data_IF_166535794753
#
_entry.id   IF_166535794753
#
_cell.length_a   1.000
_cell.length_b   1.000
_cell.length_c   1.000
_cell.angle_alpha   90.00
_cell.angle_beta   90.00
_cell.angle_gamma   90.00
#
_symmetry.space_group_name_H-M   'P 1'
#
loop_
_entity.id
_entity.type
_entity.pdbx_description
1 polymer ?
#
# COMPACT_ATOMS: atom_id res chain seq x y z
N UNK A 1 4.83 22.50 -31.00
CA UNK A 1 3.64 21.93 -30.04
C UNK A 1 4.24 20.55 -30.18
N UNK A 2 4.95 20.53 -28.43
CA UNK A 2 5.06 18.63 -28.21
C UNK A 2 5.13 18.35 -26.77
N UNK A 3 3.51 17.48 -26.32
CA UNK A 3 3.35 17.33 -25.20
C UNK A 3 3.99 16.65 -24.14
N UNK A 4 4.84 16.87 -23.14
CA UNK A 4 5.72 16.11 -22.24
C UNK A 4 4.78 15.53 -21.43
N UNK A 5 4.65 14.01 -21.93
CA UNK A 5 3.94 13.07 -21.07
C UNK A 5 4.41 12.93 -19.71
N UNK A 6 3.64 13.18 -18.62
CA UNK A 6 3.99 13.29 -17.48
C UNK A 6 4.11 11.75 -16.95
N UNK A 7 5.35 11.59 -16.57
CA UNK A 7 5.45 9.94 -16.11
C UNK A 7 5.29 10.37 -15.15
N UNK A 8 4.32 9.73 -14.41
CA UNK A 8 3.75 9.81 -13.16
C UNK A 8 4.04 8.97 -11.96
N UNK A 9 4.96 9.90 -11.53
CA UNK A 9 6.16 9.53 -10.28
C UNK A 9 5.59 8.69 -9.20
N UNK A 10 6.04 7.26 -9.18
CA UNK A 10 5.63 6.76 -8.07
C UNK A 10 5.74 6.79 -6.59
N UNK A 11 4.94 7.97 -6.30
CA UNK A 11 5.11 8.59 -4.86
C UNK A 11 4.80 7.62 -3.49
N UNK A 12 6.04 7.48 -3.15
CA UNK A 12 6.34 6.80 -1.60
C UNK A 12 5.71 7.41 -0.58
N UNK A 13 4.46 7.29 0.22
CA UNK A 13 4.15 8.14 1.37
C UNK A 13 4.54 7.11 2.24
N UNK A 14 5.23 8.10 3.11
CA UNK A 14 5.63 7.78 4.89
C UNK A 14 4.11 7.61 5.59
N UNK A 15 3.69 6.51 5.99
CA UNK A 15 2.35 6.50 7.18
C UNK A 15 3.13 5.98 8.20
N UNK A 16 2.70 6.46 10.05
CA UNK A 16 3.03 6.18 10.93
C UNK A 16 1.62 5.91 11.13
N UNK A 17 1.73 4.45 12.09
CA UNK A 17 0.58 3.43 12.65
C UNK A 17 1.12 3.42 14.19
N UNK A 18 0.06 3.22 15.26
CA UNK A 18 0.03 3.33 16.19
C UNK A 18 -0.36 1.49 16.23
N UNK A 19 0.55 0.51 17.13
CA UNK A 19 0.19 -1.14 16.79
C UNK A 19 0.41 -1.20 18.48
N UNK A 20 -0.21 -2.29 18.74
CA UNK A 20 0.66 -3.34 19.69
C UNK A 20 1.83 -3.96 19.48
N UNK A 21 2.62 -3.88 20.69
CA UNK A 21 4.09 -4.78 20.76
C UNK A 21 3.92 -5.99 20.17
N UNK A 22 2.68 -7.07 20.11
CA UNK A 22 3.06 -8.09 19.21
C UNK A 22 2.88 -8.01 18.38
N UNK A 23 2.31 -7.51 17.69
CA UNK A 23 1.98 -7.74 16.15
C UNK A 23 3.99 -6.88 16.03
N UNK A 24 4.33 -5.85 16.11
CA UNK A 24 5.72 -5.60 15.95
C UNK A 24 6.65 -6.45 15.74
N UNK A 25 6.69 -6.98 16.87
CA UNK A 25 7.42 -8.61 17.24
C UNK A 25 6.99 -9.33 16.24
N UNK A 26 6.13 -9.72 16.02
CA UNK A 26 5.89 -10.84 15.04
C UNK A 26 6.21 -10.27 13.59
N UNK A 27 6.57 -9.04 13.34
CA UNK A 27 7.07 -8.09 11.82
C UNK A 27 8.26 -8.36 12.12
N UNK A 28 8.91 -8.29 13.17
CA UNK A 28 10.55 -8.44 13.48
C UNK A 28 10.70 -9.80 13.71
N UNK A 29 10.08 -10.69 13.73
CA UNK A 29 10.33 -12.43 13.41
C UNK A 29 10.53 -12.63 12.02
N UNK A 30 9.49 -11.81 11.53
CA UNK A 30 9.27 -12.21 9.92
C UNK A 30 10.46 -11.98 9.14
N UNK A 31 11.01 -10.79 9.55
CA UNK A 31 12.46 -10.33 8.92
C UNK A 31 13.94 -10.52 9.23
N UNK A 32 13.22 -11.30 10.42
CA UNK A 32 14.62 -11.64 11.30
C UNK A 32 15.12 -13.22 10.36
N UNK A 33 13.81 -14.14 10.09
CA UNK A 33 13.72 -15.23 9.06
C UNK A 33 14.02 -14.89 7.87
N UNK A 34 14.78 -13.91 7.07
CA UNK A 34 14.84 -13.63 5.54
C UNK A 34 13.39 -13.57 5.00
N UNK A 35 12.40 -13.92 5.79
CA UNK A 35 11.22 -13.93 4.61
C UNK A 35 11.02 -12.34 3.98
N UNK A 36 11.26 -11.31 4.65
CA UNK A 36 11.01 -10.18 4.05
C UNK A 36 12.13 -8.59 4.41
N UNK A 37 12.58 -8.29 3.38
CA UNK A 37 13.94 -7.43 3.89
C UNK A 37 13.80 -6.06 4.81
N UNK A 38 12.51 -5.88 5.08
CA UNK A 38 12.09 -4.83 5.98
C UNK A 38 10.66 -5.24 6.67
N UNK A 39 10.31 -3.91 7.98
CA UNK A 39 9.29 -4.17 8.03
C UNK A 39 8.70 -3.84 7.49
N UNK A 40 8.69 -2.74 6.89
CA UNK A 40 7.85 -1.69 6.17
C UNK A 40 7.69 -2.43 4.64
N UNK A 41 8.32 -3.33 4.15
CA UNK A 41 7.90 -4.12 2.99
C UNK A 41 7.57 -5.45 3.53
N UNK A 42 7.32 -5.92 4.67
CA UNK A 42 6.07 -6.92 5.18
C UNK A 42 4.82 -6.20 5.22
N UNK A 43 4.59 -4.94 5.75
CA UNK A 43 3.37 -4.44 5.66
C UNK A 43 2.63 -3.84 4.75
N UNK A 44 3.65 -3.51 3.61
CA UNK A 44 3.16 -3.38 2.03
C UNK A 44 2.64 -4.67 1.14
N UNK A 45 3.21 -5.90 1.67
CA UNK A 45 3.07 -7.15 0.87
C UNK A 45 1.18 -7.35 1.54
N UNK A 46 1.00 -7.01 3.11
CA UNK A 46 0.08 -7.75 3.75
C UNK A 46 -0.92 -6.66 3.29
N UNK A 47 -0.36 -5.24 2.83
CA UNK A 47 -1.43 -4.57 2.89
C UNK A 47 -1.96 -4.83 1.15
N UNK A 48 -1.18 -4.87 0.24
CA UNK A 48 -0.98 -5.31 -0.80
C UNK A 48 -2.16 -6.62 -1.43
N UNK A 49 -1.91 -7.48 -0.55
CA UNK A 49 -2.70 -9.00 -0.39
C UNK A 49 -4.00 -8.51 0.14
N UNK A 50 -4.31 -7.76 1.05
CA UNK A 50 -5.70 -7.40 1.51
C UNK A 50 -6.42 -6.67 0.72
N UNK A 51 -5.81 -5.39 -0.19
CA UNK A 51 -6.38 -4.62 -1.35
C UNK A 51 -7.08 -5.26 -2.28
N UNK A 52 -6.16 -6.70 -2.87
CA UNK A 52 -6.59 -7.55 -3.69
C UNK A 52 -7.03 -8.58 -3.34
N UNK A 53 -7.40 -9.21 -2.32
CA UNK A 53 -8.83 -9.73 -1.68
C UNK A 53 -10.39 -8.87 -1.57
N UNK A 54 -10.05 -8.17 -0.98
CA UNK A 54 -11.36 -7.43 -0.45
C UNK A 54 -11.73 -6.20 -1.56
N UNK A 55 -10.60 -5.73 -2.68
CA UNK A 55 -10.77 -4.51 -3.70
C UNK A 55 -11.04 -5.12 -4.61
N UNK A 56 -10.22 -5.88 -5.35
CA UNK A 56 -10.03 -6.61 -6.20
C UNK A 56 -11.30 -7.14 -6.93
N UNK A 57 -12.41 -6.75 -7.15
CA UNK A 57 -13.73 -7.08 -7.93
C UNK A 57 -13.00 -6.97 -9.19
N UNK A 58 -12.92 -8.10 -10.07
CA UNK A 58 -11.91 -8.42 -11.40
C UNK A 58 -11.06 -7.73 -11.63
N UNK A 59 -9.88 -7.78 -11.03
CA UNK A 59 -8.30 -8.02 -11.54
C UNK A 59 -8.45 -6.25 -11.92
N UNK A 60 -9.03 -5.58 -11.29
CA UNK A 60 -8.45 -3.96 -11.81
C UNK A 60 -8.28 -3.26 -10.17
N UNK A 61 -7.03 -2.83 -9.99
CA UNK A 61 -6.80 -1.79 -9.31
C UNK A 61 -7.62 -0.60 -9.19
N UNK A 62 -8.60 -0.29 -8.07
CA UNK A 62 -9.26 0.87 -7.92
C UNK A 62 -8.38 2.34 -8.32
N UNK A 63 -8.17 2.31 -8.96
CA UNK A 63 -7.31 3.72 -9.09
C UNK A 63 -8.46 4.97 -8.65
N UNK A 64 -7.73 5.51 -7.80
CA UNK A 64 -9.18 6.83 -7.17
C UNK A 64 -10.24 7.05 -7.83
N UNK A 65 -10.79 5.97 -6.78
CA UNK A 65 -12.37 6.64 -6.31
C UNK A 65 -12.19 8.09 -6.43
N UNK A 66 -13.10 8.61 -7.34
CA UNK A 66 -13.47 10.22 -7.53
C UNK A 66 -14.16 10.20 -6.71
N UNK A 67 -13.57 11.54 -5.41
CA UNK A 67 -14.20 12.00 -4.47
C UNK A 67 -14.38 13.53 -4.89
N UNK A 68 -15.14 13.51 -6.41
CA UNK A 68 -15.28 14.70 -6.61
C UNK A 68 -16.64 14.64 -7.39
N UNK A 69 -17.88 14.83 -6.37
CA UNK A 69 -18.98 15.20 -6.95
C UNK A 69 -19.88 14.74 -5.26
N UNK A 70 -19.87 15.34 -4.35
CA UNK A 70 -20.81 15.67 -3.53
C UNK A 70 -21.51 17.50 -3.65
N UNK A 71 -21.58 17.45 -4.24
CA UNK A 71 -22.10 18.91 -4.58
C UNK A 71 -23.55 18.91 -4.31
N UNK A 72 -23.85 19.97 -3.21
CA UNK A 72 -25.55 19.54 -2.53
C UNK A 72 -25.01 20.67 -1.20
#
# INVERSE_FOLDING_TARGET
MAGSASREETKLQLVTVKMSDIYVSALDKLVERGMYPSRSEAIRVAIRDLLMKELWIDGVPVSKQSDARAEG
#
